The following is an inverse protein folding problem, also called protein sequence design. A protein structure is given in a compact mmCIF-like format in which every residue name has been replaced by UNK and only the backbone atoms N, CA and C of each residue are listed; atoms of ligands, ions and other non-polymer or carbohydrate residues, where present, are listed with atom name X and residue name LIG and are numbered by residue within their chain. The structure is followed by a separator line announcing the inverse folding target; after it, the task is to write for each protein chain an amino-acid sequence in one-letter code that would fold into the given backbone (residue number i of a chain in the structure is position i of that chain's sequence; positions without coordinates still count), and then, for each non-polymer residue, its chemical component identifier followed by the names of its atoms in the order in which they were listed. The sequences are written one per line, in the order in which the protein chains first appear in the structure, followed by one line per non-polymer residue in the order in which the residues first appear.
data_IF_909859106943
#
_entry.id   IF_909859106943
#
_cell.length_a   1.000
_cell.length_b   1.000
_cell.length_c   1.000
_cell.angle_alpha   90.00
_cell.angle_beta   90.00
_cell.angle_gamma   90.00
#
_symmetry.space_group_name_H-M   'P 1'
#
loop_
_entity.id
_entity.type
_entity.pdbx_description
1 polymer ?
#
# COMPACT_ATOMS: atom_id res chain seq x y z
N UNK A 1 26.99 14.35 4.85
CA UNK A 1 27.03 13.02 3.87
C UNK A 1 25.90 12.62 3.99
N UNK A 2 24.88 12.42 2.75
CA UNK A 2 24.16 11.88 3.05
C UNK A 2 23.66 10.79 3.26
N UNK A 3 23.05 10.56 4.96
CA UNK A 3 23.08 8.81 5.16
C UNK A 3 22.87 7.79 4.28
N UNK A 4 23.40 7.22 3.65
CA UNK A 4 22.98 5.75 2.85
C UNK A 4 21.61 5.07 3.33
N UNK A 5 20.80 5.24 2.68
CA UNK A 5 19.28 4.67 2.47
C UNK A 5 19.71 2.97 2.34
N UNK A 6 19.01 2.28 3.28
CA UNK A 6 19.21 1.33 3.89
C UNK A 6 17.81 0.07 3.43
N UNK A 7 18.13 -0.86 2.94
CA UNK A 7 16.75 -1.54 2.33
C UNK A 7 16.81 -2.47 3.75
N UNK A 8 15.42 -3.03 4.07
CA UNK A 8 15.77 -4.20 5.18
C UNK A 8 14.06 -4.51 4.86
N UNK A 9 14.23 -5.74 5.33
CA UNK A 9 12.72 -6.72 5.10
C UNK A 9 12.31 -6.35 6.57
N UNK A 10 11.11 -6.29 6.19
CA UNK A 10 9.47 -5.69 7.59
C UNK A 10 8.39 -7.00 7.33
N UNK A 11 8.21 -7.70 8.31
CA UNK A 11 6.78 -8.21 7.97
C UNK A 11 5.46 -7.13 8.23
N UNK A 12 4.65 -7.00 7.10
CA UNK A 12 3.88 -6.36 6.74
C UNK A 12 2.25 -6.52 7.86
N UNK A 13 2.11 -5.66 8.50
CA UNK A 13 1.39 -5.54 9.35
C UNK A 13 1.84 -4.93 10.59
N UNK A 14 2.18 -3.55 11.01
CA UNK A 14 2.73 -2.75 12.11
C UNK A 14 2.18 -3.27 13.67
N UNK A 15 2.86 -3.90 14.30
CA UNK A 15 2.76 -4.15 15.54
C UNK A 15 3.77 -3.14 16.35
N UNK A 16 2.83 -1.96 17.15
CA UNK A 16 3.39 -1.13 18.26
C UNK A 16 4.23 -1.53 18.78
N UNK A 17 5.49 -1.10 19.71
CA UNK A 17 6.24 -1.19 20.28
C UNK A 17 5.96 -2.17 21.65
N UNK A 18 4.99 -1.30 22.17
CA UNK A 18 4.12 -1.68 23.34
C UNK A 18 2.57 -3.02 23.23
N UNK A 19 2.92 -3.55 22.15
CA UNK A 19 1.77 -4.91 21.79
C UNK A 19 2.25 -5.35 22.99
N UNK A 20 1.30 -6.44 23.44
CA UNK A 20 1.68 -7.40 24.19
C UNK A 20 1.03 -8.82 23.58
N UNK A 21 0.42 -8.45 22.11
CA UNK A 21 0.51 -9.85 21.03
C UNK A 21 0.96 -9.11 19.55
N UNK A 22 1.81 -10.32 19.04
CA UNK A 22 1.96 -9.35 17.67
C UNK A 22 0.52 -9.39 16.63
N UNK A 23 -0.06 -10.21 16.94
CA UNK A 23 -1.27 -10.68 16.62
C UNK A 23 -2.06 -9.12 15.97
N UNK A 24 -2.17 -8.06 16.47
CA UNK A 24 -2.18 -6.81 16.14
C UNK A 24 -2.40 -6.47 14.74
N UNK A 25 -0.83 -7.09 14.55
CA UNK A 25 -0.47 -6.26 13.29
C UNK A 25 -1.20 -6.76 12.02
N UNK A 26 -1.72 -7.80 11.67
CA UNK A 26 -3.04 -8.39 10.82
C UNK A 26 -4.20 -7.06 10.54
N UNK A 27 -4.26 -6.29 11.70
CA UNK A 27 -4.85 -5.08 11.48
C UNK A 27 -4.47 -3.79 11.47
N UNK A 28 -2.91 -3.72 11.30
CA UNK A 28 -2.69 -2.62 11.23
C UNK A 28 -1.83 -2.69 9.36
N UNK A 29 -2.12 -3.31 8.64
CA UNK A 29 -1.47 -3.07 7.33
C UNK A 29 -1.46 -1.68 7.05
N UNK A 30 -2.62 -1.10 7.19
CA UNK A 30 -2.45 0.20 6.97
C UNK A 30 -2.88 1.19 7.70
N UNK A 31 -1.79 2.71 7.87
CA UNK A 31 -2.55 4.26 8.37
C UNK A 31 -3.25 5.23 7.42
N UNK A 32 -3.96 5.23 7.95
CA UNK A 32 -4.84 6.60 7.32
C UNK A 32 -3.69 7.85 7.58
N UNK A 33 -3.64 8.72 6.56
CA UNK A 33 -2.75 9.81 6.64
C UNK A 33 -3.54 10.55 7.17
N UNK A 34 -4.54 11.05 7.73
CA UNK A 34 -5.88 12.08 8.27
C UNK A 34 -5.31 11.96 9.92
N UNK A 35 -5.13 10.28 10.36
CA UNK A 35 -5.44 9.81 11.64
C UNK A 35 -3.57 9.73 12.17
N UNK A 36 -2.57 9.82 11.46
CA UNK A 36 -1.73 9.99 12.12
C UNK A 36 -0.85 10.14 12.95
N UNK A 37 -1.28 11.62 13.23
CA UNK A 37 -0.69 12.49 14.76
C UNK A 37 -1.69 12.10 15.95
N UNK A 38 -2.99 11.59 15.43
CA UNK A 38 -3.99 11.20 16.86
C UNK A 38 -4.05 9.74 17.22
N UNK A 39 -3.87 8.80 16.68
CA UNK A 39 -4.16 7.35 17.23
C UNK A 39 -2.51 7.27 17.89
N UNK A 40 -2.68 6.83 19.01
CA UNK A 40 -1.01 6.56 19.91
C UNK A 40 -0.42 4.97 18.72
N UNK A 41 -1.06 4.28 18.20
CA UNK A 41 -0.52 3.08 17.20
C UNK A 41 0.74 4.13 16.80
N UNK A 42 0.36 4.96 15.83
CA UNK A 42 1.07 5.23 15.01
C UNK A 42 2.06 6.69 14.94
N UNK A 43 1.18 7.21 15.95
CA UNK A 43 2.21 8.58 16.09
C UNK A 43 3.34 8.67 16.12
N UNK A 44 4.00 7.36 17.20
CA UNK A 44 5.51 8.00 17.60
C UNK A 44 6.23 7.36 16.23
N UNK A 45 5.92 6.26 15.65
CA UNK A 45 6.60 6.17 14.36
C UNK A 45 6.39 6.58 13.25
N UNK A 46 5.19 7.59 13.02
CA UNK A 46 5.13 8.96 12.06
C UNK A 46 6.80 10.01 12.58
N UNK A 47 6.58 10.38 13.78
CA UNK A 47 7.56 11.20 14.40
C UNK A 47 8.95 10.49 13.75
N UNK A 48 8.93 9.17 14.26
CA UNK A 48 11.00 8.61 13.87
C UNK A 48 11.37 8.00 13.38
N UNK A 49 10.18 6.65 12.45
CA UNK A 49 10.06 5.87 12.03
C UNK A 49 9.47 5.61 11.03
N UNK A 50 9.77 6.55 9.51
CA UNK A 50 9.11 6.55 8.53
C UNK A 50 9.94 5.92 7.44
N UNK A 51 9.43 5.46 6.82
CA UNK A 51 10.36 4.41 5.28
C UNK A 51 9.61 4.78 4.31
N UNK A 52 10.43 4.27 3.01
CA UNK A 52 9.75 3.91 1.66
C UNK A 52 9.57 2.92 1.57
N UNK A 53 7.74 2.38 0.81
CA UNK A 53 8.18 0.96 0.70
C UNK A 53 7.83 0.62 -1.28
N UNK A 54 8.95 0.46 -1.06
CA UNK A 54 8.81 0.46 -2.97
C UNK A 54 8.05 -0.71 -3.59
N UNK A 55 7.43 -0.22 -4.70
CA UNK A 55 6.41 -1.03 -5.03
C UNK A 55 6.50 -0.89 -6.58
N UNK A 56 6.36 -2.00 -8.00
CA UNK A 56 5.57 -1.65 -8.91
C UNK A 56 4.51 -1.80 -9.26
N UNK A 57 3.59 -1.93 -8.50
CA UNK A 57 2.30 -1.76 -8.27
C UNK A 57 1.30 -1.95 -7.13
N UNK A 58 0.21 -1.85 -7.19
CA UNK A 58 -0.71 -2.46 -5.90
C UNK A 58 -2.09 -2.91 -6.67
N UNK A 59 -2.42 -3.38 -5.54
CA UNK A 59 -4.14 -4.63 -6.38
C UNK A 59 -5.05 -3.53 -4.85
N UNK A 60 -6.48 -2.80 -5.83
CA UNK A 60 -7.65 -3.23 -5.31
C UNK A 60 -8.84 -3.19 -6.05
N UNK A 61 -9.69 -3.68 -5.11
CA UNK A 61 -10.96 -4.02 -5.43
C UNK A 61 -12.13 -3.74 -5.72
N UNK A 62 -12.31 -3.34 -7.06
CA UNK A 62 -13.28 -2.64 -7.45
C UNK A 62 -15.09 -3.42 -7.33
N UNK A 63 -15.73 -2.50 -6.62
CA UNK A 63 -17.04 -3.05 -6.37
C UNK A 63 -18.18 -3.44 -7.33
N UNK A 64 -18.71 -4.56 -8.17
CA UNK A 64 -19.59 -4.61 -8.68
C UNK A 64 -20.87 -5.43 -8.68
N UNK A 65 -21.83 -5.56 -9.12
CA UNK A 65 -23.22 -6.11 -8.97
C UNK A 65 -22.73 -7.74 -9.08
N UNK A 66 -22.21 -8.21 -8.31
CA UNK A 66 -21.75 -10.00 -8.58
C UNK A 66 -20.47 -10.00 -7.67
N UNK A 67 -19.93 -9.03 -7.05
CA UNK A 67 -18.85 -9.23 -5.85
C UNK A 67 -17.87 -8.48 -6.62
N UNK A 68 -16.64 -8.61 -6.05
CA UNK A 68 -15.30 -7.59 -6.18
C UNK A 68 -14.41 -7.79 -7.50
N UNK A 69 -14.16 -6.82 -8.56
CA UNK A 69 -13.02 -7.25 -9.21
C UNK A 69 -11.66 -6.77 -9.12
N UNK A 70 -10.86 -7.47 -8.72
CA UNK A 70 -9.18 -7.22 -8.73
C UNK A 70 -9.15 -6.77 -9.31
N UNK A 71 -8.32 -5.15 -9.56
CA UNK A 71 -7.44 -4.15 -9.99
C UNK A 71 -5.87 -4.08 -10.13
N UNK A 72 -5.07 -4.16 -10.66
CA UNK A 72 -3.56 -4.05 -10.69
C UNK A 72 -3.76 -2.36 -10.82
N UNK A 73 -3.11 -1.70 -10.32
CA UNK A 73 -2.57 -0.35 -10.18
C UNK A 73 -1.28 -0.09 -10.70
N UNK A 74 -0.69 0.45 -11.24
CA UNK A 74 0.62 1.08 -11.20
C UNK A 74 0.89 2.52 -11.89
N UNK A 75 1.93 3.06 -11.58
CA UNK A 75 2.51 4.17 -12.52
C UNK A 75 2.04 4.23 -14.30
N UNK A 76 1.78 4.72 -15.14
CA UNK A 76 1.73 5.10 -16.26
C UNK A 76 3.13 4.79 -17.02
N UNK A 77 3.98 5.20 -16.69
CA UNK A 77 5.20 4.96 -17.31
C UNK A 77 5.84 3.66 -17.07
N UNK A 78 5.31 2.56 -16.24
CA UNK A 78 5.62 1.21 -15.63
C UNK A 78 6.60 1.40 -14.53
N UNK A 79 6.87 2.82 -14.31
CA UNK A 79 8.49 2.57 -12.93
C UNK A 79 8.02 2.11 -11.85
N UNK A 80 8.70 1.71 -11.65
CA UNK A 80 8.49 1.55 -9.86
C UNK A 80 8.38 2.97 -9.30
N UNK A 81 8.02 3.04 -7.76
CA UNK A 81 7.48 3.84 -7.11
C UNK A 81 7.40 3.52 -5.37
N UNK A 82 7.65 4.37 -4.95
CA UNK A 82 8.12 4.41 -3.29
C UNK A 82 6.00 5.08 -2.69
N UNK A 83 5.44 4.30 -1.97
CA UNK A 83 5.06 4.63 -1.14
C UNK A 83 5.38 4.75 0.37
N UNK A 84 5.32 5.76 0.82
CA UNK A 84 5.14 6.54 2.64
C UNK A 84 5.01 4.78 3.31
N UNK A 85 5.63 5.02 4.28
CA UNK A 85 5.87 3.97 4.74
C UNK A 85 5.59 4.20 6.55
N UNK A 86 5.40 3.72 7.30
CA UNK A 86 6.03 3.28 8.40
C UNK A 86 6.69 2.18 9.05
N UNK A 87 7.28 2.22 9.76
CA UNK A 87 7.98 0.86 10.53
C UNK A 87 7.90 0.81 12.01
N UNK A 88 7.85 0.09 12.79
CA UNK A 88 8.38 -0.50 14.03
C UNK A 88 9.28 -1.71 14.23
N UNK A 89 9.78 -1.34 15.41
CA UNK A 89 10.55 -2.90 16.32
C UNK A 89 9.88 -3.09 17.26
N UNK A 90 8.89 -4.52 17.10
CA UNK A 90 8.72 -4.95 18.77
C UNK A 90 9.75 -5.88 18.99
N UNK A 91 9.46 -6.47 20.34
CA UNK A 91 10.60 -7.45 20.81
C UNK A 91 9.57 -8.51 21.49
N UNK A 92 9.83 -9.90 21.01
CA UNK A 92 8.44 -11.14 21.89
C UNK A 92 9.07 -10.81 23.34
N UNK A 93 8.60 -11.40 24.20
CA UNK A 93 9.18 -11.49 25.45
C UNK A 93 10.47 -12.39 26.35
N UNK A 94 10.80 -13.23 24.81
CA UNK A 94 12.42 -13.66 25.28
C UNK A 94 13.09 -12.87 24.02
N UNK A 95 12.84 -11.45 23.80
CA UNK A 95 14.22 -10.76 23.66
C UNK A 95 13.85 -10.77 21.80
N UNK A 96 13.18 -11.18 21.11
CA UNK A 96 13.63 -11.40 20.13
C UNK A 96 12.71 -10.60 19.29
N UNK A 97 13.87 -9.54 18.04
CA UNK A 97 12.72 -8.41 17.61
C UNK A 97 12.25 -9.02 16.20
N UNK A 98 11.08 -8.44 16.63
CA UNK A 98 10.36 -8.37 14.99
C UNK A 98 10.36 -6.87 14.16
N UNK A 99 10.71 -6.76 12.72
CA UNK A 99 10.42 -5.88 12.75
C UNK A 99 9.26 -6.03 11.15
N UNK A 100 8.08 -4.35 11.56
CA UNK A 100 6.73 -4.48 11.03
C UNK A 100 6.53 -3.08 10.46
N UNK A 101 5.77 -3.47 9.40
CA UNK A 101 5.59 -2.04 8.85
C UNK A 101 4.23 -1.48 8.34
N UNK A 102 3.59 -0.44 7.47
CA UNK A 102 2.16 -0.36 7.26
C UNK A 102 2.60 0.59 6.19
N UNK A 103 1.73 0.61 4.72
CA UNK A 103 1.73 1.30 4.13
C UNK A 103 0.81 2.56 4.73
N UNK A 104 1.50 3.88 4.53
CA UNK A 104 -0.29 4.93 4.43
C UNK A 104 -0.93 5.15 3.69
N UNK A 105 -2.13 5.19 3.50
CA UNK A 105 -3.21 5.25 2.64
C UNK A 105 -3.89 7.07 2.54
N UNK A 106 -4.38 7.64 1.86
CA UNK A 106 -4.43 8.95 1.39
C UNK A 106 -6.03 8.81 0.86
N UNK A 107 -6.87 9.69 0.34
CA UNK A 107 -7.76 10.09 -0.89
C UNK A 107 -7.19 9.24 -2.09
N UNK A 108 -8.03 9.05 -2.40
CA UNK A 108 -7.96 8.74 -4.48
C UNK A 108 -7.44 9.80 -5.11
N UNK A 109 -6.47 9.64 -6.27
CA UNK A 109 -6.92 10.55 -7.22
C UNK A 109 -8.44 9.87 -8.39
N UNK A 110 -8.31 10.89 -9.03
CA UNK A 110 -9.18 10.37 -10.18
C UNK A 110 -9.63 8.95 -10.43
N UNK A 111 -8.31 8.79 -11.01
CA UNK A 111 -8.13 6.73 -11.81
C UNK A 111 -8.74 6.21 -10.74
N UNK A 112 -8.10 6.04 -9.56
CA UNK A 112 -8.08 4.98 -8.07
C UNK A 112 -9.61 5.39 -7.48
N UNK A 113 -10.48 6.46 -7.50
CA UNK A 113 -11.70 7.22 -6.79
C UNK A 113 -12.36 5.84 -7.75
N UNK A 114 -12.24 5.98 -9.42
CA UNK A 114 -12.92 4.74 -9.45
C UNK A 114 -13.40 3.38 -9.36
N UNK A 115 -12.35 3.10 -8.60
CA UNK A 115 -11.74 1.80 -8.40
C UNK A 115 -11.88 1.74 -6.29
N UNK A 116 -11.54 2.38 -5.55
CA UNK A 116 -11.74 2.32 -4.52
C UNK A 116 -11.75 3.87 -3.68
N UNK A 117 -11.97 4.33 -2.55
CA UNK A 117 -12.24 5.42 -2.10
C UNK A 117 -10.98 5.52 -1.44
N UNK A 118 -9.43 4.65 -1.78
CA UNK A 118 -9.02 4.95 -0.93
C UNK A 118 -7.34 4.55 -1.72
N UNK A 119 -6.22 4.74 -1.78
CA UNK A 119 -4.99 4.90 -2.34
C UNK A 119 -3.82 4.76 -1.51
N UNK A 120 -2.76 4.55 -1.74
CA UNK A 120 -1.36 4.49 -1.00
C UNK A 120 -0.82 5.91 -1.38
N UNK A 121 -0.34 6.38 -0.15
CA UNK A 121 0.30 7.58 -0.79
C UNK A 121 1.88 7.11 -1.30
N UNK A 122 1.66 7.53 -2.39
CA UNK A 122 2.88 7.25 -3.43
C UNK A 122 3.48 8.83 -3.17
N UNK A 123 4.70 8.99 -3.13
CA UNK A 123 6.04 10.06 -3.15
C UNK A 123 6.64 10.12 -4.31
N UNK A 124 6.76 11.73 -4.74
CA UNK A 124 7.40 11.91 -5.79
C UNK A 124 8.79 11.89 -5.29
N UNK A 125 9.93 12.15 -5.56
CA UNK A 125 10.95 12.14 -5.65
C UNK A 125 11.23 13.61 -4.51
N UNK A 126 10.62 14.57 -4.65
CA UNK A 126 10.86 15.51 -3.71
C UNK A 126 9.93 15.54 -2.64
N UNK A 127 9.24 15.10 -2.56
CA UNK A 127 8.21 14.08 -1.59
C UNK A 127 8.93 13.09 -0.70
N UNK A 128 9.45 12.17 -1.29
CA UNK A 128 10.70 11.38 -0.13
C UNK A 128 11.72 11.81 0.59
N UNK A 129 12.61 12.54 -0.60
CA UNK A 129 13.60 13.65 0.59
C UNK A 129 12.91 14.24 1.89
N UNK A 130 12.00 14.93 1.69
CA UNK A 130 11.17 15.37 2.87
C UNK A 130 10.45 14.12 3.80
N UNK A 131 10.02 13.26 3.37
CA UNK A 131 9.47 11.95 3.97
C UNK A 131 10.50 11.50 5.11
N UNK A 132 11.65 11.29 4.39
CA UNK A 132 12.49 10.54 5.39
C UNK A 132 13.35 11.44 6.17
N UNK A 133 13.50 12.90 6.09
CA UNK A 133 14.34 13.93 6.85
C UNK A 133 14.05 13.66 7.66
N UNK A 134 14.86 13.56 8.99
CA UNK A 134 14.31 13.33 10.42
C UNK A 134 14.25 14.72 11.01
N UNK A 135 14.51 15.99 10.45
CA UNK A 135 14.51 17.57 10.64
C UNK A 135 12.94 17.76 10.19
N UNK A 136 11.93 17.43 8.99
CA UNK A 136 10.95 17.86 8.56
C UNK A 136 10.08 17.69 9.83
N UNK A 137 9.51 19.03 9.49
CA UNK A 137 8.09 19.31 10.70
C UNK A 137 7.12 18.66 10.12
N UNK A 138 6.29 18.26 11.47
CA UNK A 138 5.08 17.02 11.19
C UNK A 138 4.33 17.96 9.70
N UNK A 139 3.64 19.07 10.04
CA UNK A 139 2.85 19.83 8.90
C UNK A 139 3.73 19.60 7.35
N UNK A 140 4.77 19.52 7.38
CA UNK A 140 5.41 18.91 5.80
C UNK A 140 5.17 17.93 5.51
N UNK A 141 5.46 16.92 6.54
CA UNK A 141 5.22 15.68 6.79
C UNK A 141 3.70 15.19 5.92
N UNK A 142 3.25 15.66 6.79
CA UNK A 142 1.57 15.35 6.61
C UNK A 142 1.13 16.26 4.93
N UNK A 143 1.94 17.52 4.41
CA UNK A 143 0.95 17.94 3.55
C UNK A 143 2.06 17.37 2.40
N UNK A 144 3.33 16.22 2.00
CA UNK A 144 3.54 15.66 1.24
C UNK A 144 2.73 13.90 0.92
N UNK A 145 1.36 13.84 1.95
CA UNK A 145 0.57 12.60 2.04
C UNK A 145 -0.39 13.04 1.08
N UNK A 146 -0.64 13.26 -0.22
CA UNK A 146 -1.88 13.96 -0.85
C UNK A 146 -2.07 12.78 -2.02
N UNK A 147 -3.47 12.56 -2.51
CA UNK A 147 -3.28 11.93 -3.82
C UNK A 147 -1.93 11.78 -4.93
N UNK A 148 -1.60 10.94 -5.34
CA UNK A 148 -0.83 10.95 -6.49
C UNK A 148 -0.94 11.73 -7.37
N UNK A 149 -0.12 12.71 -7.84
CA UNK A 149 -0.12 13.53 -8.76
C UNK A 149 0.02 13.10 -10.08
N UNK A 150 0.72 12.23 -10.36
CA UNK A 150 1.22 11.52 -11.68
C UNK A 150 0.02 10.93 -12.08
N UNK A 151 0.28 10.01 -13.43
CA UNK A 151 -0.83 9.51 -14.47
C UNK A 151 -0.56 7.91 -13.44
N UNK A 152 -1.82 7.65 -14.02
CA UNK A 152 -1.61 6.17 -13.26
C UNK A 152 -2.20 5.46 -14.26
N UNK A 153 -2.10 4.12 -14.68
CA UNK A 153 -2.79 2.97 -15.31
C UNK A 153 -3.42 2.29 -14.31
N UNK A 154 -4.72 1.13 -15.18
CA UNK A 154 -5.45 0.14 -14.14
C UNK A 154 -5.76 -0.78 -15.37
N UNK A 155 -5.70 -1.99 -14.64
CA UNK A 155 -6.71 -3.29 -15.40
C UNK A 155 -6.85 -4.40 -14.36
N UNK A 156 -8.22 -4.77 -14.53
CA UNK A 156 -8.60 -6.23 -14.07
C UNK A 156 -7.37 -7.16 -14.19
N UNK A 157 -7.50 -7.74 -13.06
CA UNK A 157 -6.39 -9.40 -13.13
C UNK A 157 -7.42 -10.03 -12.93
N UNK A 158 -6.60 -11.35 -12.97
CA UNK A 158 -7.43 -12.59 -12.35
C UNK A 158 -7.63 -12.91 -10.60
N UNK A 159 -8.44 -13.37 -10.41
CA UNK A 159 -8.63 -14.26 -8.68
C UNK A 159 -7.65 -14.51 -8.09
N UNK A 160 -6.60 -14.93 -8.92
CA UNK A 160 -5.93 -15.74 -8.19
C UNK A 160 -5.46 -14.68 -6.96
N UNK A 161 -5.30 -13.69 -7.32
CA UNK A 161 -4.58 -12.43 -5.99
C UNK A 161 -5.37 -12.56 -5.19
N UNK A 162 -6.57 -12.96 -4.85
CA UNK A 162 -7.24 -12.96 -3.96
C UNK A 162 -6.22 -14.15 -2.46
N UNK A 163 -5.34 -14.72 -3.21
CA UNK A 163 -5.31 -15.74 -2.25
C UNK A 163 -3.54 -14.99 -2.34
N UNK A 164 -3.38 -14.44 -0.91
CA UNK A 164 -2.17 -14.00 -0.31
C UNK A 164 -0.70 -14.77 -0.89
N UNK A 165 -0.65 -16.55 -1.28
CA UNK A 165 0.30 -17.14 -1.28
C UNK A 165 0.78 -17.14 -2.87
N UNK A 166 -0.01 -17.09 -3.51
CA UNK A 166 -0.02 -16.54 -5.29
C UNK A 166 1.10 -16.14 -5.79
N UNK A 167 2.28 -16.44 -5.94
CA UNK A 167 3.83 -15.17 -6.58
C UNK A 167 3.87 -16.06 -7.70
N UNK A 168 2.83 -15.12 -9.00
CA UNK A 168 2.91 -15.73 -10.24
C UNK A 168 2.84 -14.39 -11.50
N UNK A 169 3.22 -14.50 -12.15
CA UNK A 169 2.89 -13.57 -13.09
C UNK A 169 2.03 -13.08 -13.69
N UNK A 170 0.96 -13.94 -13.97
CA UNK A 170 -0.49 -14.22 -14.39
C UNK A 170 -1.11 -12.92 -13.35
N UNK A 171 -0.61 -12.68 -11.80
CA UNK A 171 -1.30 -11.85 -10.83
C UNK A 171 -1.03 -10.33 -11.47
N UNK A 172 -0.19 -10.66 -12.32
CA UNK A 172 -0.38 -8.68 -12.83
C UNK A 172 -0.85 -9.13 -14.37
N UNK A 173 -1.13 -9.66 -14.60
CA UNK A 173 -1.59 -9.72 -16.51
C UNK A 173 -2.80 -9.13 -16.18
N UNK A 174 -3.31 -8.60 -17.45
CA UNK A 174 -4.86 -8.23 -17.69
C UNK A 174 -5.94 -9.62 -17.41
N UNK A 175 -6.34 -9.48 -16.90
CA UNK A 175 -7.53 -10.65 -17.09
C UNK A 175 -7.90 -10.66 -18.65
N UNK A 176 -8.41 -12.21 -18.67
CA UNK A 176 -9.43 -12.17 -20.45
C UNK A 176 -10.64 -11.60 -20.24
N UNK A 177 -10.91 -11.17 -21.03
CA UNK A 177 -12.18 -10.84 -20.93
C UNK A 177 -13.26 -11.81 -20.75
N UNK A 178 -14.41 -12.18 -19.84
CA UNK A 178 -15.14 -12.95 -19.82
C UNK A 178 -15.60 -13.65 -21.53
N UNK A 179 -15.38 -14.34 -21.54
CA UNK A 179 -16.06 -14.89 -23.11
C UNK A 179 -17.72 -15.08 -22.55
N UNK A 180 -18.33 -14.15 -23.65
CA UNK A 180 -19.65 -14.29 -23.66
C UNK A 180 -20.03 -15.87 -24.74
N UNK A 181 -20.65 -16.56 -23.67
CA UNK A 181 -21.04 -17.70 -24.14
C UNK A 181 -22.00 -17.24 -25.82
N UNK A 182 -21.08 -17.71 -26.88
CA UNK A 182 -21.95 -17.94 -27.30
C UNK A 182 -23.17 -19.06 -27.25
N UNK A 183 -23.96 -19.04 -26.88
CA UNK A 183 -25.22 -20.07 -26.90
C UNK A 183 -25.70 -19.88 -28.75
N UNK A 184 -25.30 -20.47 -29.45
CA UNK A 184 -25.21 -21.20 -30.46
C UNK A 184 -27.00 -21.71 -30.62
N UNK A 185 -27.80 -21.08 -30.65
CA UNK A 185 -29.26 -21.58 -30.90
C UNK A 185 -29.20 -22.36 -32.01
N UNK A 186 -29.11 -23.79 -31.49
CA UNK A 186 -29.24 -24.74 -32.77
C UNK A 186 -30.83 -24.68 -32.95
N UNK A 187 -31.49 -24.79 -34.44
CA UNK A 187 -33.17 -24.58 -34.53
C UNK A 187 -33.33 -25.91 -34.83
N UNK A 188 -34.26 -25.80 -34.32
CA UNK A 188 -35.27 -27.89 -34.41
C UNK A 188 -35.48 -27.64 -35.53
#
# INVERSE_FOLDING_TARGET
QRDSRLMREHAWGLVPFWAKDPAIGNRMINARAESLVDKPTFKRAFSVRRCLIPASGYYEWKKADGGKTPHYIQAADGQPFAMAGLFEKWSDPDGLPLRTCAAITTEPNELAAAIHNRMPAMLTRDAEEIWLDPESRPEALLAVLHPYPGELSAHAVSRLVNKAATDEAACIEPAAEPQEDLQLGLPL
#
